data_IF_088060700286
#
_entry.id   IF_088060700286
#
_cell.length_a   1.000
_cell.length_b   1.000
_cell.length_c   1.000
_cell.angle_alpha   90.00
_cell.angle_beta   90.00
_cell.angle_gamma   90.00
#
_symmetry.space_group_name_H-M   'P 1'
#
loop_
_entity.id
_entity.type
_entity.pdbx_description
1 polymer ?
#
# COMPACT_ATOMS: atom_id res chain seq x y z
N UNK A 1 26.88 13.30 -8.56
CA UNK A 1 26.47 11.61 -8.55
C UNK A 1 26.18 11.00 -6.99
N UNK A 2 24.65 10.54 -6.50
CA UNK A 2 24.29 9.75 -5.79
C UNK A 2 24.47 8.58 -5.04
N UNK A 3 25.58 7.97 -4.55
CA UNK A 3 26.04 6.46 -4.36
C UNK A 3 25.25 6.19 -3.41
N UNK A 4 23.97 4.89 -3.57
CA UNK A 4 23.26 4.26 -2.43
C UNK A 4 24.45 3.46 -1.88
N UNK A 5 24.23 3.69 -0.71
CA UNK A 5 25.03 3.62 0.65
C UNK A 5 24.27 2.30 1.38
N UNK A 6 23.30 1.77 0.94
CA UNK A 6 22.27 0.80 1.76
C UNK A 6 21.44 0.43 0.13
N UNK A 7 21.36 -1.35 0.44
CA UNK A 7 20.19 -1.95 -0.34
C UNK A 7 19.44 -2.87 0.33
N UNK A 8 18.76 -2.88 0.27
CA UNK A 8 17.75 -3.99 0.53
C UNK A 8 16.74 -5.04 -0.15
N UNK A 9 16.75 -6.85 0.24
CA UNK A 9 16.36 -6.92 -0.59
C UNK A 9 14.59 -7.38 0.24
N UNK A 10 13.74 -7.32 -0.42
CA UNK A 10 12.51 -7.51 0.02
C UNK A 10 12.28 -9.37 -0.21
N UNK A 11 11.85 -9.54 0.46
CA UNK A 11 11.77 -11.35 0.40
C UNK A 11 9.96 -10.43 1.04
N UNK A 12 8.98 -11.64 0.13
CA UNK A 12 7.98 -11.93 0.37
C UNK A 12 7.05 -13.67 0.30
N UNK A 13 6.34 -14.25 0.72
CA UNK A 13 5.71 -15.17 1.18
C UNK A 13 4.51 -15.50 0.40
N UNK A 14 3.64 -14.33 0.48
CA UNK A 14 2.47 -14.74 0.14
C UNK A 14 2.08 -14.24 -1.43
N UNK A 15 2.82 -13.58 -2.11
CA UNK A 15 2.29 -13.34 -3.49
C UNK A 15 3.54 -13.05 -4.54
N UNK A 16 3.35 -13.70 -5.50
CA UNK A 16 4.29 -13.70 -6.68
C UNK A 16 4.29 -12.35 -7.90
N UNK A 17 3.35 -11.50 -7.26
CA UNK A 17 2.70 -10.36 -7.88
C UNK A 17 3.95 -8.93 -8.02
N UNK A 18 4.22 -8.42 -8.93
CA UNK A 18 5.61 -7.56 -9.17
C UNK A 18 4.65 -6.27 -7.80
N UNK A 19 5.79 -5.99 -6.55
CA UNK A 19 5.43 -4.90 -6.08
C UNK A 19 4.84 -3.58 -6.61
N UNK A 20 3.98 -2.87 -6.25
CA UNK A 20 3.34 -1.48 -6.78
C UNK A 20 4.40 -0.08 -5.99
N UNK A 21 4.44 -0.71 -5.31
CA UNK A 21 5.20 0.57 -3.88
C UNK A 21 5.78 0.18 -3.14
N UNK A 22 7.11 0.71 -2.45
CA UNK A 22 7.44 0.36 -1.19
C UNK A 22 7.78 1.65 -0.67
N UNK A 23 7.36 1.67 0.72
CA UNK A 23 7.94 2.63 1.68
C UNK A 23 8.77 2.58 2.89
N UNK A 24 9.80 3.16 2.78
CA UNK A 24 10.58 2.68 4.11
C UNK A 24 10.42 4.27 5.31
N UNK A 25 9.72 3.48 6.10
CA UNK A 25 9.59 4.39 7.11
C UNK A 25 11.27 4.23 8.52
N UNK A 26 12.10 4.58 8.34
CA UNK A 26 13.24 4.61 9.18
C UNK A 26 12.89 4.79 10.89
N UNK A 27 11.91 5.68 11.00
CA UNK A 27 11.79 6.44 12.10
C UNK A 27 10.75 6.15 13.16
N UNK A 28 9.80 5.19 12.19
CA UNK A 28 9.25 3.75 12.80
C UNK A 28 9.50 3.06 12.70
N UNK A 29 10.61 2.23 12.00
CA UNK A 29 11.60 1.07 12.07
C UNK A 29 10.79 -0.25 10.97
N UNK A 30 9.84 0.52 10.18
CA UNK A 30 8.77 -0.47 9.11
C UNK A 30 8.90 0.04 7.42
N UNK A 31 9.23 -1.37 7.14
CA UNK A 31 8.72 -1.23 5.41
C UNK A 31 7.32 -1.49 5.37
N UNK A 32 6.70 -0.79 4.68
CA UNK A 32 5.59 -0.88 3.69
C UNK A 32 5.78 -1.69 2.13
N UNK A 33 5.19 -2.30 1.82
CA UNK A 33 5.08 -2.61 -0.06
C UNK A 33 3.60 -3.04 -0.05
N UNK A 34 3.25 -2.59 -1.28
CA UNK A 34 1.82 -2.88 -2.02
C UNK A 34 2.00 -3.97 -3.09
N UNK A 35 1.43 -4.99 -2.98
CA UNK A 35 1.51 -5.92 -3.76
C UNK A 35 -0.10 -6.93 -3.98
N UNK A 36 -0.37 -7.25 -5.14
CA UNK A 36 -1.95 -7.64 -5.15
C UNK A 36 -1.21 -9.03 -4.89
N UNK A 37 -2.60 -10.06 -3.76
CA UNK A 37 -2.39 -11.16 -4.00
C UNK A 37 -2.41 -12.26 -5.50
N UNK A 38 -1.56 -13.39 -5.33
CA UNK A 38 -1.69 -14.46 -6.20
C UNK A 38 -3.53 -14.49 -7.06
N UNK A 39 -3.38 -14.80 -8.04
CA UNK A 39 -5.38 -15.06 -8.79
C UNK A 39 -6.03 -13.94 -8.13
N UNK A 40 -5.70 -13.18 -7.53
CA UNK A 40 -6.88 -11.79 -7.59
C UNK A 40 -6.75 -10.54 -8.63
N UNK A 41 -7.71 -9.99 -8.79
CA UNK A 41 -7.98 -8.95 -9.54
C UNK A 41 -8.17 -7.54 -8.96
N UNK A 42 -8.49 -7.58 -7.93
CA UNK A 42 -9.22 -6.66 -7.21
C UNK A 42 -8.56 -6.16 -5.61
N UNK A 43 -8.40 -7.09 -5.21
CA UNK A 43 -7.77 -7.17 -3.51
C UNK A 43 -6.33 -6.93 -3.68
N UNK A 44 -6.01 -6.05 -2.60
CA UNK A 44 -4.32 -5.84 -2.53
C UNK A 44 -4.08 -6.34 -1.00
N UNK A 45 -2.62 -6.47 -0.92
CA UNK A 45 -1.94 -6.77 -0.06
C UNK A 45 -1.13 -5.31 0.72
N UNK A 46 -1.27 -4.90 1.52
CA UNK A 46 -0.23 -3.80 2.51
C UNK A 46 0.43 -4.86 3.44
N UNK A 47 1.64 -5.11 2.94
CA UNK A 47 3.00 -6.40 3.39
C UNK A 47 3.66 -4.93 4.48
N UNK A 48 4.09 -5.67 5.40
CA UNK A 48 5.20 -4.42 6.59
C UNK A 48 6.52 -6.07 7.00
N UNK A 49 7.05 -5.25 6.86
CA UNK A 49 8.66 -5.68 7.28
C UNK A 49 9.36 -4.85 8.80
N UNK A 50 9.64 -5.00 9.68
CA UNK A 50 10.64 -4.32 10.28
C UNK A 50 12.15 -4.06 9.81
N UNK A 51 12.47 -3.23 9.52
CA UNK A 51 14.14 -2.43 9.39
C UNK A 51 14.98 -3.07 9.66
N UNK A 52 14.75 -3.00 11.00
CA UNK A 52 16.20 -3.55 11.67
C UNK A 52 17.67 -3.04 10.90
N UNK A 53 18.71 -4.30 11.83
CA UNK A 53 20.18 -3.84 11.37
C UNK A 53 20.17 -4.95 9.96
N UNK A 54 18.76 -5.59 9.42
CA UNK A 54 19.11 -6.32 8.37
C UNK A 54 19.20 -5.72 7.15
N UNK A 55 19.96 -6.18 5.92
CA UNK A 55 19.66 -6.03 4.64
C UNK A 55 18.78 -6.49 4.13
N UNK A 56 17.84 -7.35 4.91
CA UNK A 56 16.91 -8.37 3.36
C UNK A 56 15.43 -8.26 4.78
N UNK A 57 14.56 -7.74 4.05
CA UNK A 57 13.30 -7.15 4.77
C UNK A 57 12.00 -8.41 4.69
N UNK A 58 12.00 -9.39 5.62
CA UNK A 58 10.82 -10.06 5.41
C UNK A 58 9.76 -10.00 5.78
N UNK A 59 8.60 -9.70 4.56
CA UNK A 59 7.33 -9.58 4.52
C UNK A 59 6.68 -10.40 5.12
N UNK A 60 6.24 -10.57 6.51
CA UNK A 60 5.63 -12.07 6.58
C UNK A 60 4.27 -11.34 7.00
N UNK A 61 3.78 -10.42 7.37
CA UNK A 61 2.70 -9.58 8.05
C UNK A 61 2.17 -9.05 6.78
N UNK A 62 1.01 -9.00 7.34
CA UNK A 62 -0.03 -7.87 5.73
C UNK A 62 -1.43 -7.72 6.55
N UNK A 63 -1.72 -6.39 5.82
CA UNK A 63 -3.02 -6.06 6.24
C UNK A 63 -3.93 -6.02 4.48
N UNK A 64 -5.11 -6.74 4.50
CA UNK A 64 -5.80 -6.86 3.19
C UNK A 64 -6.33 -5.98 3.31
N UNK A 65 -6.60 -5.44 1.54
CA UNK A 65 -7.02 -4.03 1.21
C UNK A 65 -8.34 -4.21 -0.12
N UNK A 66 -9.57 -4.91 0.94
CA UNK A 66 -10.24 -5.59 -0.08
C UNK A 66 -10.95 -4.47 -1.49
N UNK A 67 -10.81 -5.20 -2.81
CA UNK A 67 -11.56 -4.08 -3.63
C UNK A 67 -11.11 -2.69 -3.88
N UNK A 68 -9.41 -2.99 -3.56
CA UNK A 68 -8.70 -1.53 -3.62
C UNK A 68 -8.12 -1.64 -5.46
N UNK A 69 -7.96 -2.72 -5.88
CA UNK A 69 -7.56 -2.95 -7.40
C UNK A 69 -6.16 -2.48 -7.21
N UNK A 70 -5.95 -2.37 -8.90
CA UNK A 70 -3.88 -2.68 -9.05
C UNK A 70 -3.26 -1.30 -8.05
N UNK A 71 -2.91 -0.99 -7.37
CA UNK A 71 -2.81 0.27 -6.43
C UNK A 71 -1.31 0.79 -6.85
N UNK A 72 -1.37 2.11 -7.22
CA UNK A 72 -0.09 3.06 -7.92
C UNK A 72 0.12 4.27 -6.61
N UNK A 73 -0.68 4.39 -5.60
CA UNK A 73 -0.40 4.95 -4.50
C UNK A 73 -0.32 4.80 -3.57
N UNK A 74 0.40 5.26 -2.54
CA UNK A 74 1.09 5.05 -0.76
C UNK A 74 1.54 6.24 -0.66
N UNK A 75 0.97 7.28 0.15
CA UNK A 75 1.97 8.02 0.55
C UNK A 75 1.49 8.05 2.03
N UNK A 76 2.46 7.96 3.32
CA UNK A 76 1.98 7.37 4.41
C UNK A 76 2.36 9.51 5.39
N UNK A 77 1.78 9.31 6.29
CA UNK A 77 1.94 10.49 7.11
C UNK A 77 1.45 9.97 8.38
N UNK A 78 2.05 10.98 9.38
CA UNK A 78 1.70 10.81 10.89
C UNK A 78 0.90 12.15 11.16
N UNK A 79 -0.61 11.53 12.26
CA UNK A 79 -1.40 12.72 12.65
C UNK A 79 -0.78 13.32 13.61
N UNK A 80 -1.56 13.99 14.67
CA UNK A 80 -1.11 14.98 15.37
C UNK A 80 -1.01 14.01 16.70
N UNK A 81 -2.00 13.10 17.17
CA UNK A 81 -1.60 11.92 17.87
C UNK A 81 -0.55 11.29 17.76
N UNK A 82 -0.07 11.08 16.86
CA UNK A 82 1.33 10.36 16.47
C UNK A 82 0.53 8.61 15.62
N UNK A 83 -0.77 8.92 15.24
CA UNK A 83 -1.45 7.58 14.28
C UNK A 83 -0.73 7.50 12.90
N UNK A 84 -0.29 6.85 12.59
CA UNK A 84 -0.35 6.65 11.00
C UNK A 84 -0.88 5.93 10.14
N UNK A 85 -0.92 7.08 9.06
CA UNK A 85 -2.10 7.07 8.24
C UNK A 85 -1.81 6.91 6.57
N UNK A 86 -2.27 6.56 5.89
CA UNK A 86 -2.17 6.26 4.51
C UNK A 86 -2.39 6.89 3.44
N UNK A 87 -2.78 8.09 2.37
CA UNK A 87 -3.11 8.09 0.83
C UNK A 87 -3.20 7.02 0.37
N UNK A 88 -4.17 5.86 -0.25
CA UNK A 88 -4.00 5.62 -1.02
C UNK A 88 -4.86 5.02 -2.25
N UNK A 89 -4.51 4.80 -3.24
CA UNK A 89 -5.44 4.29 -4.27
C UNK A 89 -6.08 3.16 -3.51
N UNK A 90 -7.53 3.31 -3.99
CA UNK A 90 -8.59 2.43 -4.08
C UNK A 90 -10.08 2.61 -4.92
N UNK A 91 -10.51 1.81 -4.57
CA UNK A 91 -11.98 0.98 -5.51
C UNK A 91 -11.65 0.37 -6.86
N UNK A 92 -11.72 -1.18 -6.79
CA UNK A 92 -10.63 -1.73 -8.27
C UNK A 92 -12.28 -0.83 -9.18
N UNK A 93 -12.11 -0.52 -10.16
CA UNK A 93 -12.28 -0.33 -11.37
C UNK A 93 -13.46 -1.34 -12.12
N UNK A 94 -14.57 -1.79 -12.21
CA UNK A 94 -15.45 -2.64 -12.77
C UNK A 94 -15.09 -2.90 -14.64
N UNK A 95 -14.51 -1.28 -15.16
CA UNK A 95 -14.83 -1.14 -16.99
C UNK A 95 -13.03 -0.95 -16.68
N UNK A 96 -11.99 -0.55 -16.28
CA UNK A 96 -10.27 -0.48 -16.10
C UNK A 96 -9.65 -1.49 -15.84
N UNK A 97 -9.39 -2.55 -16.63
CA UNK A 97 -8.61 -3.15 -16.61
C UNK A 97 -7.61 -3.70 -17.27
N UNK A 98 -6.29 -3.94 -16.59
CA UNK A 98 -5.11 -4.38 -17.49
C UNK A 98 -5.16 -5.69 -18.44
N UNK A 99 -4.09 -5.93 -19.10
CA UNK A 99 -4.40 -7.28 -20.10
C UNK A 99 -4.43 -8.35 -19.37
N UNK A 100 -3.90 -8.43 -17.88
CA UNK A 100 -4.38 -9.72 -17.27
C UNK A 100 -5.47 -9.96 -16.38
N UNK A 101 -6.37 -9.11 -16.65
CA UNK A 101 -7.56 -8.86 -15.76
C UNK A 101 -7.20 -8.09 -14.80
N UNK A 102 -6.69 -7.57 -14.24
CA UNK A 102 -6.29 -6.65 -12.90
C UNK A 102 -6.90 -5.11 -13.24
N UNK A 103 -8.08 -4.83 -12.12
CA UNK A 103 -9.08 -4.27 -12.34
C UNK A 103 -8.10 -2.83 -11.63
N UNK A 104 -7.52 -1.62 -12.49
CA UNK A 104 -7.06 -0.01 -11.81
C UNK A 104 -7.86 -0.19 -10.69
N UNK A 105 -7.03 0.56 -10.23
CA UNK A 105 -7.71 1.49 -8.59
C UNK A 105 -8.70 2.93 -9.48
N UNK A 106 -9.50 3.50 -8.80
CA UNK A 106 -10.38 4.21 -10.04
C UNK A 106 -10.55 5.60 -8.65
N UNK A 107 -9.95 5.87 -7.17
CA UNK A 107 -10.34 6.59 -6.33
C UNK A 107 -9.03 6.65 -5.78
N UNK A 108 -9.05 7.69 -4.69
CA UNK A 108 -8.16 7.98 -3.41
C UNK A 108 -9.24 8.35 -2.51
N UNK A 109 -8.34 6.95 -1.35
CA UNK A 109 -8.88 7.47 0.03
C UNK A 109 -7.67 7.38 1.38
N UNK A 110 -8.28 7.36 2.39
CA UNK A 110 -7.13 7.28 3.62
C UNK A 110 -7.35 6.35 4.75
N UNK A 111 -6.22 5.66 4.89
CA UNK A 111 -6.52 4.23 5.64
C UNK A 111 -5.01 4.44 6.84
N UNK A 112 -5.99 3.67 8.27
CA UNK A 112 -5.29 4.09 9.07
C UNK A 112 -3.60 2.57 9.29
N UNK A 113 -2.75 3.01 9.29
CA UNK A 113 -2.09 2.04 9.13
C UNK A 113 -1.63 0.71 10.57
N UNK A 114 -2.62 0.45 10.76
CA UNK A 114 -2.73 -0.82 12.46
C UNK A 114 -2.91 -2.15 11.79
N UNK A 115 -2.29 -2.11 10.74
CA UNK A 115 -2.70 -3.84 10.63
C UNK A 115 -4.02 -4.55 10.51
N UNK A 116 -4.81 -3.96 10.98
CA UNK A 116 -6.55 -4.51 10.74
C UNK A 116 -6.97 -4.70 8.62
N UNK A 117 -7.37 -5.48 8.39
CA UNK A 117 -8.06 -5.28 6.96
C UNK A 117 -8.99 -4.09 6.73
N UNK A 118 -8.50 -3.76 5.62
CA UNK A 118 -9.52 -2.58 5.14
C UNK A 118 -10.84 -2.97 4.06
N UNK A 119 -12.05 -2.95 4.12
CA UNK A 119 -12.68 -2.24 2.95
C UNK A 119 -12.95 -1.15 2.56
N UNK A 120 -13.60 -1.00 1.40
CA UNK A 120 -13.73 -0.01 0.78
C UNK A 120 -13.55 1.63 1.18
N UNK A 121 -12.94 2.40 1.16
CA UNK A 121 -12.66 3.36 2.22
C UNK A 121 -13.87 4.40 1.73
N UNK A 122 -14.85 5.45 2.30
CA UNK A 122 -15.64 6.73 2.62
C UNK A 122 -14.38 7.24 1.85
N UNK A 123 -15.16 7.96 0.46
CA UNK A 123 -14.63 8.99 -0.02
C UNK A 123 -14.82 10.47 0.67
N UNK A 124 -14.04 10.90 0.45
CA UNK A 124 -13.83 12.61 0.74
C UNK A 124 -14.40 13.14 0.09
N UNK A 125 -15.92 13.63 0.24
CA UNK A 125 -16.72 14.59 -0.97
C UNK A 125 -15.52 15.85 -0.50
N UNK A 126 -14.87 16.28 -1.51
CA UNK A 126 -13.97 17.68 -1.49
C UNK A 126 -15.43 18.68 -1.66
N UNK A 127 -15.79 18.73 -0.94
CA UNK A 127 -16.82 20.22 -0.51
C UNK A 127 -16.45 21.15 -1.05
N UNK A 128 -15.88 21.58 -1.98
CA UNK A 128 -15.79 23.00 -2.84
C UNK A 128 -16.51 24.18 -2.20
N UNK A 129 -16.74 24.90 -1.14
CA UNK A 129 -17.20 25.88 -0.51
C UNK A 129 -16.79 27.04 -1.47
N UNK A 130 -17.68 27.50 -2.74
CA UNK A 130 -17.45 28.75 -3.12
C UNK A 130 -18.16 29.54 -2.37
N UNK A 131 -16.91 30.56 -2.09
CA UNK A 131 -17.59 31.64 -1.40
C UNK A 131 -18.76 32.26 -2.31
#
# INVERSE_FOLDING_TARGET
>A
MVTATQRYTLKFHTTNKVVQKCYLDFDGGYAYALQMPKEDTKDTLLSRAPIGNSTTLDFTDYMMLNNFGHVQTFEVFTDDDGSKWAWVATYASSTEKDSIGDQWASRIGVIPLDGTAKMLVLFIHLLILTT
#
